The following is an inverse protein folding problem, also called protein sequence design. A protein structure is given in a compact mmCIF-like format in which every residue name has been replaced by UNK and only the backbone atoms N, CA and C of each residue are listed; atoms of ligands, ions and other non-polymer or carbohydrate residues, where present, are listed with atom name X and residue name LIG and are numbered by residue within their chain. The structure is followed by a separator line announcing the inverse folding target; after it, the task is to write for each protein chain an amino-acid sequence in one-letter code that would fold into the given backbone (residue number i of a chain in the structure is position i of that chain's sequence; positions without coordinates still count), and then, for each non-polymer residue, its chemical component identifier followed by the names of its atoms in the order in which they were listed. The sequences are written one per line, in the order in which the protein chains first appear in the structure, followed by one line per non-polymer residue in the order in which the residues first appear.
data_IF_727396589161
#
_entry.id   IF_727396589161
#
_cell.length_a   1.000
_cell.length_b   1.000
_cell.length_c   1.000
_cell.angle_alpha   90.00
_cell.angle_beta   90.00
_cell.angle_gamma   90.00
#
_symmetry.space_group_name_H-M   'P 1'
#
loop_
_entity.id
_entity.type
_entity.pdbx_description
1 polymer ?
2 non-polymer ?
3 non-polymer ?
4 non-polymer ?
5 non-polymer ?
6 non-polymer ?
7 water ?
#
# COMPACT_ATOMS: atom_id res chain seq x y z
N UNK A 1 -10.57 25.35 25.19
CA UNK A 1 -10.28 25.56 23.74
C UNK A 1 -11.30 24.82 22.89
N UNK A 2 -11.36 25.16 21.60
CA UNK A 2 -12.28 24.49 20.69
C UNK A 2 -11.61 23.33 19.96
N UNK A 3 -12.40 22.33 19.59
CA UNK A 3 -11.96 21.25 18.72
C UNK A 3 -12.92 21.19 17.54
N UNK A 4 -12.37 21.27 16.33
CA UNK A 4 -13.14 21.21 15.11
C UNK A 4 -12.79 19.97 14.32
N UNK A 5 -13.74 19.48 13.52
CA UNK A 5 -13.40 18.49 12.51
C UNK A 5 -13.19 19.25 11.21
N UNK A 6 -12.14 18.86 10.47
CA UNK A 6 -11.82 19.41 9.15
C UNK A 6 -11.87 18.32 8.11
N UNK A 7 -13.00 18.22 7.41
CA UNK A 7 -13.23 17.15 6.44
C UNK A 7 -12.77 17.59 5.03
N UNK A 8 -11.78 16.87 4.50
CA UNK A 8 -11.15 17.18 3.23
C UNK A 8 -11.86 16.45 2.12
N UNK A 9 -12.65 17.22 1.38
CA UNK A 9 -13.59 16.68 0.40
C UNK A 9 -13.46 17.41 -0.93
N UNK A 10 -12.26 17.91 -1.21
CA UNK A 10 -11.98 18.59 -2.48
C UNK A 10 -11.20 17.72 -3.46
N UNK A 22 -15.65 12.69 -8.13
CA UNK A 22 -14.93 12.26 -6.92
C UNK A 22 -15.75 11.28 -6.05
N UNK A 23 -15.09 10.25 -5.51
CA UNK A 23 -15.83 9.14 -4.89
C UNK A 23 -16.68 9.50 -3.66
N UNK A 24 -16.36 10.60 -3.00
CA UNK A 24 -17.10 11.00 -1.79
C UNK A 24 -18.58 11.31 -2.05
N UNK A 25 -18.94 11.63 -3.30
CA UNK A 25 -20.33 11.92 -3.66
C UNK A 25 -21.09 10.69 -4.13
N UNK A 26 -20.39 9.58 -4.20
CA UNK A 26 -20.97 8.30 -4.54
C UNK A 26 -21.65 7.65 -3.34
N UNK A 27 -22.72 6.91 -3.62
CA UNK A 27 -23.46 6.20 -2.58
C UNK A 27 -22.71 4.98 -2.07
N UNK A 28 -22.64 4.85 -0.75
CA UNK A 28 -22.26 3.61 -0.12
C UNK A 28 -23.44 3.16 0.72
N UNK A 29 -23.98 1.98 0.42
CA UNK A 29 -25.20 1.51 1.06
C UNK A 29 -26.32 2.36 0.52
N UNK A 30 -26.79 3.31 1.32
CA UNK A 30 -27.90 4.15 0.90
C UNK A 30 -27.65 5.66 1.10
N UNK A 31 -26.40 6.01 1.37
CA UNK A 31 -25.99 7.40 1.63
C UNK A 31 -24.61 7.66 1.02
N UNK A 32 -24.37 8.91 0.56
CA UNK A 32 -23.07 9.25 -0.03
C UNK A 32 -21.93 9.02 0.94
N UNK A 33 -20.79 8.60 0.42
CA UNK A 33 -19.60 8.37 1.25
C UNK A 33 -19.34 9.57 2.17
N UNK A 34 -19.41 10.78 1.63
CA UNK A 34 -19.17 11.99 2.42
C UNK A 34 -20.06 12.05 3.66
N UNK A 35 -21.31 11.64 3.50
CA UNK A 35 -22.29 11.66 4.59
C UNK A 35 -21.92 10.66 5.70
N UNK A 36 -21.53 9.44 5.31
CA UNK A 36 -21.05 8.43 6.24
C UNK A 36 -19.94 9.00 7.11
N UNK A 37 -19.02 9.71 6.45
CA UNK A 37 -17.82 10.26 7.12
C UNK A 37 -18.20 11.37 8.10
N UNK A 38 -19.04 12.31 7.65
CA UNK A 38 -19.50 13.40 8.52
C UNK A 38 -20.26 12.84 9.74
N UNK A 39 -21.11 11.83 9.49
CA UNK A 39 -21.84 11.09 10.54
C UNK A 39 -20.98 10.62 11.70
N UNK A 40 -19.79 10.10 11.39
CA UNK A 40 -18.87 9.61 12.42
C UNK A 40 -18.39 10.71 13.34
N UNK A 41 -18.45 11.97 12.89
CA UNK A 41 -17.99 13.13 13.69
C UNK A 41 -19.10 13.86 14.48
N UNK A 42 -20.34 13.77 14.00
CA UNK A 42 -21.50 14.42 14.65
C UNK A 42 -21.81 13.93 16.06
N UNK A 43 -21.50 12.67 16.37
CA UNK A 43 -21.81 12.16 17.71
C UNK A 43 -20.81 12.58 18.75
N UNK A 44 -19.60 12.91 18.31
CA UNK A 44 -18.52 13.22 19.24
C UNK A 44 -18.85 14.50 20.02
N UNK A 45 -19.11 14.36 21.34
CA UNK A 45 -19.54 15.56 22.07
C UNK A 45 -18.51 16.69 22.13
N UNK A 46 -17.22 16.39 21.94
CA UNK A 46 -16.19 17.42 22.13
C UNK A 46 -15.90 18.28 20.88
N UNK A 47 -16.57 17.96 19.77
CA UNK A 47 -16.41 18.68 18.51
C UNK A 47 -17.35 19.88 18.44
N UNK A 48 -16.81 21.08 18.23
CA UNK A 48 -17.61 22.30 18.12
C UNK A 48 -18.34 22.38 16.76
N UNK A 49 -17.60 22.37 15.66
CA UNK A 49 -18.19 22.39 14.32
C UNK A 49 -17.50 21.37 13.47
N UNK A 50 -18.19 20.91 12.42
CA UNK A 50 -17.62 20.03 11.41
C UNK A 50 -17.51 20.84 10.12
N UNK A 51 -16.27 21.14 9.74
CA UNK A 51 -16.02 22.06 8.64
C UNK A 51 -15.56 21.22 7.46
N UNK A 52 -16.32 21.28 6.37
CA UNK A 52 -16.07 20.45 5.20
C UNK A 52 -15.58 21.29 4.01
N UNK A 53 -14.38 20.97 3.53
CA UNK A 53 -13.78 21.66 2.39
C UNK A 53 -14.15 20.93 1.11
N UNK A 54 -14.90 21.58 0.25
CA UNK A 54 -15.36 20.99 -1.01
C UNK A 54 -14.91 21.89 -2.17
N UNK A 55 -14.70 21.27 -3.33
CA UNK A 55 -14.43 22.03 -4.55
C UNK A 55 -15.54 23.06 -4.71
N UNK A 56 -15.16 24.29 -5.05
CA UNK A 56 -16.11 25.40 -5.18
C UNK A 56 -17.35 25.11 -6.00
N UNK A 57 -17.22 24.31 -7.05
CA UNK A 57 -18.35 23.96 -7.90
C UNK A 57 -19.35 23.00 -7.24
N UNK A 58 -18.92 22.33 -6.17
CA UNK A 58 -19.72 21.32 -5.49
C UNK A 58 -20.19 21.74 -4.10
N UNK A 59 -19.93 23.00 -3.72
CA UNK A 59 -20.37 23.51 -2.43
C UNK A 59 -21.90 23.39 -2.23
N UNK A 60 -22.70 23.90 -3.17
CA UNK A 60 -24.16 23.85 -2.98
C UNK A 60 -24.67 22.40 -3.02
N UNK A 61 -24.00 21.55 -3.79
CA UNK A 61 -24.36 20.14 -3.83
C UNK A 61 -24.11 19.50 -2.44
N UNK A 62 -22.93 19.72 -1.88
CA UNK A 62 -22.64 19.29 -0.52
C UNK A 62 -23.67 19.81 0.50
N UNK A 63 -24.13 21.05 0.33
CA UNK A 63 -25.17 21.62 1.20
C UNK A 63 -26.52 20.92 1.03
N UNK A 64 -26.87 20.57 -0.21
CA UNK A 64 -28.07 19.76 -0.47
C UNK A 64 -28.01 18.42 0.28
N UNK A 65 -26.86 17.76 0.22
CA UNK A 65 -26.65 16.46 0.87
C UNK A 65 -26.86 16.53 2.39
N UNK A 66 -26.32 17.58 3.00
CA UNK A 66 -26.52 17.85 4.44
C UNK A 66 -28.01 18.09 4.75
N UNK A 67 -28.66 18.92 3.94
CA UNK A 67 -30.09 19.16 4.11
C UNK A 67 -30.88 17.86 4.02
N UNK A 68 -30.48 17.01 3.08
CA UNK A 68 -31.20 15.78 2.78
C UNK A 68 -30.90 14.66 3.77
N UNK A 69 -29.63 14.48 4.09
CA UNK A 69 -29.20 13.30 4.86
C UNK A 69 -28.96 13.59 6.34
N UNK A 70 -28.67 14.84 6.68
CA UNK A 70 -28.30 15.20 8.05
C UNK A 70 -28.97 16.51 8.53
N UNK A 71 -30.30 16.67 8.28
CA UNK A 71 -30.97 17.94 8.58
C UNK A 71 -30.91 18.35 10.05
N UNK A 72 -30.82 17.35 10.93
CA UNK A 72 -30.74 17.56 12.37
C UNK A 72 -29.39 18.15 12.77
N UNK A 73 -28.38 18.02 11.90
CA UNK A 73 -27.03 18.50 12.21
C UNK A 73 -26.58 19.68 11.33
N UNK A 74 -27.53 20.26 10.59
CA UNK A 74 -27.27 21.41 9.72
C UNK A 74 -26.40 22.50 10.34
N UNK A 75 -26.75 22.92 11.55
CA UNK A 75 -26.06 24.02 12.21
C UNK A 75 -24.68 23.65 12.76
N UNK A 76 -24.43 22.34 12.88
CA UNK A 76 -23.12 21.83 13.32
C UNK A 76 -22.12 21.73 12.17
N UNK A 77 -22.61 21.84 10.94
CA UNK A 77 -21.80 21.60 9.75
C UNK A 77 -21.62 22.89 8.96
N UNK A 78 -20.37 23.18 8.59
CA UNK A 78 -20.03 24.31 7.72
C UNK A 78 -19.41 23.75 6.46
N UNK A 79 -20.06 23.97 5.33
CA UNK A 79 -19.48 23.70 4.01
C UNK A 79 -18.70 24.93 3.54
N UNK A 80 -17.44 24.74 3.14
CA UNK A 80 -16.63 25.84 2.61
C UNK A 80 -15.83 25.42 1.39
N UNK A 81 -15.42 26.40 0.58
CA UNK A 81 -14.62 26.14 -0.60
C UNK A 81 -13.23 25.63 -0.23
N UNK A 82 -12.90 24.44 -0.70
CA UNK A 82 -11.56 23.88 -0.56
C UNK A 82 -10.59 24.49 -1.56
N UNK A 83 -9.39 23.92 -1.63
CA UNK A 83 -8.34 24.45 -2.49
C UNK A 83 -7.85 23.42 -3.47
N UNK A 84 -6.81 23.80 -4.22
CA UNK A 84 -6.26 22.97 -5.29
C UNK A 84 -5.50 21.72 -4.79
N UNK A 85 -5.09 21.73 -3.53
CA UNK A 85 -4.42 20.57 -2.95
C UNK A 85 -4.87 20.44 -1.50
N UNK A 86 -4.55 19.32 -0.84
CA UNK A 86 -5.05 19.13 0.51
C UNK A 86 -4.66 20.24 1.49
N UNK A 87 -3.41 20.74 1.45
CA UNK A 87 -2.97 21.74 2.42
C UNK A 87 -3.66 23.10 2.22
N UNK A 88 -3.97 23.43 0.97
CA UNK A 88 -4.74 24.64 0.67
C UNK A 88 -6.15 24.48 1.22
N UNK A 89 -6.67 23.25 1.16
CA UNK A 89 -8.01 22.97 1.71
C UNK A 89 -7.97 23.11 3.23
N UNK A 90 -6.92 22.58 3.86
CA UNK A 90 -6.77 22.76 5.32
C UNK A 90 -6.74 24.24 5.72
N UNK A 91 -5.93 25.04 5.04
CA UNK A 91 -5.89 26.48 5.28
C UNK A 91 -7.28 27.09 5.13
N UNK A 92 -7.99 26.72 4.06
CA UNK A 92 -9.32 27.23 3.79
C UNK A 92 -10.29 26.87 4.91
N UNK A 93 -10.19 25.63 5.38
CA UNK A 93 -10.96 25.14 6.54
C UNK A 93 -10.67 25.97 7.79
N UNK A 94 -9.39 26.22 8.05
CA UNK A 94 -8.98 26.97 9.24
C UNK A 94 -9.52 28.41 9.15
N UNK A 95 -9.51 28.98 7.95
CA UNK A 95 -10.06 30.32 7.72
C UNK A 95 -11.56 30.38 8.03
N UNK A 96 -12.29 29.36 7.58
CA UNK A 96 -13.74 29.25 7.86
C UNK A 96 -14.01 29.11 9.36
N UNK A 97 -13.19 28.31 10.03
CA UNK A 97 -13.23 28.19 11.48
C UNK A 97 -13.00 29.55 12.17
N UNK A 98 -11.98 30.27 11.71
CA UNK A 98 -11.63 31.59 12.27
C UNK A 98 -12.78 32.58 12.09
N UNK A 99 -13.50 32.47 10.97
CA UNK A 99 -14.64 33.33 10.68
C UNK A 99 -15.84 32.99 11.58
N UNK A 100 -15.99 31.71 11.93
CA UNK A 100 -17.01 31.26 12.88
C UNK A 100 -16.73 31.83 14.28
N UNK A 101 -15.53 31.59 14.81
CA UNK A 101 -15.10 32.15 16.12
C UNK A 101 -13.60 32.40 16.05
N UNK A 102 -13.18 33.67 16.26
CA UNK A 102 -11.75 34.00 16.09
C UNK A 102 -10.84 33.00 16.84
N UNK A 103 -9.85 32.47 16.13
CA UNK A 103 -8.97 31.44 16.65
C UNK A 103 -8.13 31.91 17.82
N UNK A 104 -7.87 30.99 18.74
CA UNK A 104 -6.85 31.20 19.78
C UNK A 104 -5.75 30.18 19.49
N UNK A 105 -4.59 30.29 20.17
CA UNK A 105 -3.48 29.35 19.93
C UNK A 105 -3.77 27.88 20.27
N UNK A 106 -4.75 27.64 21.11
CA UNK A 106 -5.01 26.29 21.59
C UNK A 106 -6.10 25.55 20.82
N UNK A 107 -6.84 26.27 19.98
CA UNK A 107 -7.89 25.64 19.16
C UNK A 107 -7.31 24.61 18.20
N UNK A 108 -7.96 23.43 18.12
CA UNK A 108 -7.44 22.28 17.41
C UNK A 108 -8.36 21.89 16.23
N UNK A 109 -7.78 21.39 15.13
CA UNK A 109 -8.56 20.82 14.05
C UNK A 109 -8.18 19.36 13.86
N UNK A 110 -9.18 18.49 13.84
CA UNK A 110 -9.01 17.09 13.48
C UNK A 110 -9.31 16.95 11.99
N UNK A 111 -8.25 16.91 11.16
CA UNK A 111 -8.40 16.80 9.71
C UNK A 111 -8.51 15.34 9.26
N UNK A 112 -9.37 15.09 8.26
CA UNK A 112 -9.68 13.73 7.87
C UNK A 112 -10.22 13.69 6.43
N UNK A 113 -9.79 12.69 5.67
CA UNK A 113 -10.25 12.48 4.28
C UNK A 113 -11.75 12.20 4.23
N UNK A 114 -12.46 12.84 3.31
CA UNK A 114 -13.89 12.55 3.11
C UNK A 114 -14.15 11.11 2.72
N UNK A 115 -13.20 10.50 1.99
CA UNK A 115 -13.37 9.13 1.48
C UNK A 115 -12.84 8.05 2.44
N UNK A 116 -12.70 8.41 3.70
CA UNK A 116 -12.40 7.46 4.75
C UNK A 116 -13.60 7.34 5.71
N UNK A 117 -14.69 6.69 5.26
CA UNK A 117 -15.92 6.64 6.08
C UNK A 117 -15.86 5.70 7.29
N UNK A 118 -14.80 4.89 7.41
CA UNK A 118 -14.74 3.88 8.48
C UNK A 118 -13.95 4.31 9.70
N UNK A 119 -13.71 5.62 9.81
CA UNK A 119 -13.09 6.19 11.00
C UNK A 119 -14.05 5.91 12.16
N UNK A 120 -13.49 5.75 13.36
CA UNK A 120 -14.27 5.43 14.55
C UNK A 120 -14.09 6.55 15.57
N UNK A 121 -15.00 6.62 16.55
CA UNK A 121 -14.88 7.58 17.64
C UNK A 121 -13.59 7.34 18.42
N UNK A 122 -13.18 6.08 18.52
CA UNK A 122 -11.96 5.77 19.26
C UNK A 122 -10.77 6.50 18.62
N UNK A 123 -10.70 6.46 17.29
CA UNK A 123 -9.64 7.13 16.53
C UNK A 123 -9.70 8.65 16.71
N UNK A 124 -10.89 9.23 16.54
CA UNK A 124 -11.13 10.67 16.77
C UNK A 124 -10.71 11.06 18.18
N UNK A 125 -11.15 10.28 19.16
CA UNK A 125 -10.84 10.56 20.54
C UNK A 125 -9.34 10.46 20.88
N UNK A 126 -8.69 9.42 20.38
CA UNK A 126 -7.22 9.28 20.50
C UNK A 126 -6.45 10.46 19.93
N UNK A 127 -6.86 10.91 18.74
CA UNK A 127 -6.28 12.07 18.09
C UNK A 127 -6.39 13.33 18.92
N UNK A 128 -7.58 13.55 19.48
CA UNK A 128 -7.80 14.71 20.34
C UNK A 128 -6.92 14.61 21.60
N UNK A 129 -6.86 13.43 22.21
CA UNK A 129 -6.12 13.26 23.44
C UNK A 129 -4.60 13.45 23.24
N UNK A 130 -4.06 12.79 22.22
CA UNK A 130 -2.65 12.96 21.82
C UNK A 130 -2.28 14.42 21.46
N UNK A 131 -3.20 15.14 20.81
CA UNK A 131 -2.94 16.56 20.46
C UNK A 131 -2.66 17.46 21.68
N UNK A 132 -3.11 17.04 22.86
CA UNK A 132 -2.92 17.83 24.08
C UNK A 132 -1.47 17.94 24.47
N UNK A 133 -0.69 16.87 24.29
CA UNK A 133 0.72 16.91 24.69
C UNK A 133 1.73 16.84 23.54
N UNK A 134 1.25 16.98 22.31
CA UNK A 134 2.17 16.97 21.18
C UNK A 134 1.86 18.09 20.19
N UNK A 135 2.76 18.32 19.24
CA UNK A 135 2.56 19.39 18.26
C UNK A 135 1.51 18.97 17.25
N UNK A 136 1.55 17.70 16.86
CA UNK A 136 0.57 17.16 15.92
C UNK A 136 0.40 15.65 16.11
N UNK A 137 -0.58 15.08 15.43
CA UNK A 137 -0.86 13.64 15.53
C UNK A 137 -1.11 13.13 14.12
N UNK A 138 -0.52 11.97 13.80
CA UNK A 138 -0.74 11.35 12.52
C UNK A 138 -1.29 9.97 12.82
N UNK A 139 -2.41 9.62 12.21
CA UNK A 139 -2.99 8.30 12.39
C UNK A 139 -2.36 7.33 11.41
N UNK A 140 -1.75 6.28 11.97
CA UNK A 140 -1.02 5.31 11.18
C UNK A 140 -1.33 3.87 11.58
N UNK A 141 -1.00 2.94 10.69
CA UNK A 141 -0.97 1.51 10.98
C UNK A 141 0.40 0.97 10.56
N UNK A 142 0.78 -0.18 11.09
CA UNK A 142 2.01 -0.84 10.63
C UNK A 142 1.92 -1.11 9.13
N UNK A 143 2.98 -0.76 8.41
CA UNK A 143 3.07 -1.02 6.98
C UNK A 143 3.18 -2.52 6.74
N UNK A 144 2.39 -3.04 5.81
CA UNK A 144 2.37 -4.46 5.49
C UNK A 144 2.91 -4.72 4.08
N UNK A 145 2.85 -3.67 3.25
CA UNK A 145 3.53 -3.62 1.95
C UNK A 145 5.03 -3.63 2.17
N UNK A 146 5.75 -4.28 1.28
CA UNK A 146 7.19 -4.08 1.26
C UNK A 146 7.47 -2.80 0.48
N UNK A 147 8.30 -1.94 1.06
CA UNK A 147 8.56 -0.63 0.48
C UNK A 147 9.98 -0.57 -0.05
N UNK A 148 10.09 -0.18 -1.32
CA UNK A 148 11.37 0.01 -1.99
C UNK A 148 11.54 1.48 -2.37
N UNK A 149 12.74 2.02 -2.15
CA UNK A 149 13.07 3.40 -2.53
C UNK A 149 13.89 3.44 -3.81
N UNK A 150 13.51 4.34 -4.71
CA UNK A 150 14.29 4.64 -5.89
C UNK A 150 14.14 6.11 -6.22
N UNK A 151 15.22 6.89 -6.06
CA UNK A 151 15.20 8.32 -6.39
C UNK A 151 15.12 8.54 -7.91
N UNK A 152 15.74 7.63 -8.66
CA UNK A 152 15.83 7.75 -10.11
C UNK A 152 14.69 7.05 -10.84
N UNK A 153 14.05 6.10 -10.17
CA UNK A 153 12.95 5.34 -10.77
C UNK A 153 13.40 4.25 -11.72
N UNK A 154 14.70 4.00 -11.77
CA UNK A 154 15.29 3.00 -12.65
C UNK A 154 15.86 1.81 -11.87
N UNK A 155 16.51 2.10 -10.74
CA UNK A 155 17.10 1.05 -9.91
C UNK A 155 16.88 1.36 -8.43
N UNK A 156 16.97 0.34 -7.58
CA UNK A 156 16.75 0.53 -6.16
C UNK A 156 17.91 1.31 -5.55
N UNK A 157 17.59 2.43 -4.92
CA UNK A 157 18.59 3.23 -4.23
C UNK A 157 18.62 2.90 -2.74
N UNK A 158 17.51 2.33 -2.23
CA UNK A 158 17.54 1.46 -1.04
C UNK A 158 16.21 0.89 -0.56
N UNK A 159 16.30 0.01 0.42
CA UNK A 159 15.16 -0.60 1.07
C UNK A 159 15.17 -0.13 2.52
N UNK A 160 14.19 0.72 2.90
CA UNK A 160 14.07 1.13 4.30
C UNK A 160 13.84 -0.06 5.23
N UNK A 161 14.28 0.08 6.47
CA UNK A 161 14.00 -0.90 7.51
C UNK A 161 12.49 -0.98 7.75
N UNK A 162 11.89 -2.10 7.35
CA UNK A 162 10.44 -2.31 7.47
C UNK A 162 9.92 -2.28 8.92
N UNK A 163 10.79 -2.55 9.88
CA UNK A 163 10.44 -2.47 11.31
C UNK A 163 10.02 -1.06 11.77
N UNK A 164 10.37 -0.04 10.97
CA UNK A 164 10.10 1.35 11.32
C UNK A 164 9.16 2.06 10.38
N UNK A 165 8.47 1.30 9.53
CA UNK A 165 7.58 1.87 8.54
C UNK A 165 6.12 1.70 8.92
N UNK A 166 5.33 2.72 8.64
CA UNK A 166 3.90 2.76 8.95
C UNK A 166 3.18 3.25 7.72
N UNK A 167 1.97 2.75 7.50
CA UNK A 167 1.09 3.30 6.47
C UNK A 167 0.36 4.49 7.08
N UNK A 168 0.49 5.65 6.43
CA UNK A 168 -0.13 6.87 6.89
C UNK A 168 -1.59 6.87 6.54
N UNK A 169 -2.43 7.23 7.51
CA UNK A 169 -3.85 7.35 7.30
C UNK A 169 -4.25 8.76 7.72
N UNK A 170 -5.55 8.98 7.90
CA UNK A 170 -6.03 10.15 8.62
C UNK A 170 -6.99 9.65 9.71
N UNK A 171 -7.29 10.47 10.74
CA UNK A 171 -6.95 11.88 11.00
C UNK A 171 -5.47 12.31 11.11
N UNK A 172 -5.27 13.60 10.85
CA UNK A 172 -4.07 14.32 11.19
C UNK A 172 -4.54 15.54 11.96
N UNK A 173 -4.01 15.70 13.17
CA UNK A 173 -4.58 16.62 14.15
C UNK A 173 -3.53 17.58 14.70
N UNK A 174 -3.91 18.85 14.82
CA UNK A 174 -2.97 19.89 15.21
C UNK A 174 -3.69 21.21 15.53
N UNK A 175 -2.98 22.11 16.21
CA UNK A 175 -3.53 23.44 16.50
C UNK A 175 -3.63 24.21 15.19
N UNK A 176 -4.78 24.84 14.97
CA UNK A 176 -5.05 25.60 13.75
C UNK A 176 -3.99 26.66 13.50
N UNK A 177 -3.65 27.45 14.53
CA UNK A 177 -2.64 28.51 14.44
C UNK A 177 -1.27 27.93 14.04
N UNK A 178 -0.92 26.79 14.65
CA UNK A 178 0.34 26.12 14.36
C UNK A 178 0.46 25.75 12.89
N UNK A 179 -0.59 25.14 12.33
CA UNK A 179 -0.58 24.83 10.90
C UNK A 179 -0.43 26.10 10.05
N UNK A 180 -1.18 27.14 10.37
CA UNK A 180 -1.10 28.39 9.62
C UNK A 180 0.30 28.99 9.62
N UNK A 181 0.90 29.12 10.81
CA UNK A 181 2.25 29.63 10.93
C UNK A 181 3.30 28.86 10.11
N UNK A 182 3.29 27.54 10.23
CA UNK A 182 4.29 26.71 9.54
C UNK A 182 4.07 26.67 8.03
N UNK A 183 2.82 26.48 7.63
CA UNK A 183 2.46 26.45 6.21
C UNK A 183 2.76 27.78 5.55
N UNK A 184 2.51 28.87 6.29
CA UNK A 184 2.74 30.22 5.80
C UNK A 184 4.19 30.52 5.53
N UNK A 185 5.09 29.76 6.16
CA UNK A 185 6.54 29.98 6.05
C UNK A 185 7.15 29.28 4.84
N UNK A 186 6.32 28.64 4.02
CA UNK A 186 6.81 27.83 2.91
C UNK A 186 6.71 28.57 1.58
N UNK A 187 7.70 28.38 0.72
CA UNK A 187 7.60 28.86 -0.64
C UNK A 187 6.62 27.98 -1.43
N UNK A 188 6.15 28.51 -2.56
CA UNK A 188 5.31 27.73 -3.45
C UNK A 188 5.98 26.40 -3.79
N UNK A 189 7.28 26.45 -4.06
CA UNK A 189 8.02 25.23 -4.40
C UNK A 189 8.06 24.24 -3.23
N UNK A 190 8.20 24.73 -2.01
CA UNK A 190 8.20 23.87 -0.83
C UNK A 190 6.82 23.27 -0.61
N UNK A 191 5.77 24.07 -0.79
CA UNK A 191 4.39 23.56 -0.72
C UNK A 191 4.10 22.44 -1.73
N UNK A 192 4.64 22.56 -2.94
CA UNK A 192 4.53 21.49 -3.96
C UNK A 192 5.10 20.15 -3.53
N UNK A 193 6.12 20.19 -2.69
CA UNK A 193 6.83 18.98 -2.27
C UNK A 193 6.30 18.46 -0.95
N UNK A 194 5.95 19.39 -0.05
CA UNK A 194 5.53 19.04 1.30
C UNK A 194 4.02 18.98 1.33
N UNK A 195 3.48 17.99 0.64
CA UNK A 195 2.05 17.89 0.38
C UNK A 195 1.23 17.35 1.55
N UNK A 196 1.92 16.73 2.51
CA UNK A 196 1.30 16.14 3.69
C UNK A 196 1.42 17.11 4.85
N UNK A 197 0.34 17.27 5.61
CA UNK A 197 0.29 18.25 6.68
C UNK A 197 1.27 17.89 7.80
N UNK A 198 1.30 16.61 8.16
CA UNK A 198 2.24 16.15 9.18
C UNK A 198 3.71 16.33 8.77
N UNK A 199 4.01 16.13 7.49
CA UNK A 199 5.36 16.34 6.94
C UNK A 199 5.89 17.76 7.24
N UNK A 200 5.01 18.76 7.17
CA UNK A 200 5.37 20.15 7.43
C UNK A 200 5.79 20.30 8.89
N UNK A 201 5.05 19.69 9.80
CA UNK A 201 5.42 19.69 11.23
C UNK A 201 6.74 18.94 11.45
N UNK A 202 6.87 17.77 10.82
CA UNK A 202 8.07 16.93 10.98
C UNK A 202 9.36 17.65 10.53
N UNK A 203 9.32 18.25 9.35
CA UNK A 203 10.48 18.93 8.77
C UNK A 203 10.85 20.23 9.50
N UNK A 204 9.87 20.82 10.17
CA UNK A 204 10.10 21.98 11.03
C UNK A 204 10.54 21.61 12.44
N UNK A 205 10.89 20.34 12.63
CA UNK A 205 11.44 19.86 13.90
C UNK A 205 10.43 19.73 15.02
N UNK A 206 9.16 19.54 14.66
CA UNK A 206 8.08 19.44 15.65
C UNK A 206 7.80 17.99 16.10
N UNK A 207 7.05 17.86 17.19
CA UNK A 207 6.73 16.57 17.82
C UNK A 207 5.38 16.03 17.30
N UNK A 208 5.45 15.05 16.39
CA UNK A 208 4.25 14.45 15.81
C UNK A 208 4.08 13.02 16.35
N UNK A 209 3.11 12.88 17.26
CA UNK A 209 2.79 11.59 17.87
C UNK A 209 2.08 10.67 16.89
N UNK A 210 2.25 9.35 17.09
CA UNK A 210 1.52 8.37 16.29
C UNK A 210 0.20 8.02 16.99
N UNK A 211 -0.90 8.08 16.25
CA UNK A 211 -2.18 7.52 16.73
C UNK A 211 -2.45 6.22 15.97
N UNK A 212 -3.10 5.29 16.64
CA UNK A 212 -3.38 3.97 16.10
C UNK A 212 -4.55 4.09 15.14
N UNK A 213 -4.28 3.79 13.87
CA UNK A 213 -5.31 3.71 12.86
C UNK A 213 -5.96 2.35 12.89
N UNK A 214 -6.55 1.93 11.78
CA UNK A 214 -7.15 0.62 11.65
C UNK A 214 -6.99 0.18 10.20
N UNK A 215 -6.79 -1.12 9.98
CA UNK A 215 -6.67 -1.61 8.61
C UNK A 215 -7.98 -1.39 7.84
N UNK A 216 -9.08 -1.39 8.57
CA UNK A 216 -10.41 -1.10 8.03
C UNK A 216 -10.63 0.39 7.72
N UNK A 217 -9.76 1.27 8.22
CA UNK A 217 -9.84 2.72 7.89
C UNK A 217 -9.45 2.97 6.41
N UNK A 218 -10.12 2.23 5.52
CA UNK A 218 -9.93 2.28 4.07
C UNK A 218 -10.13 3.67 3.48
N UNK A 219 -9.25 4.05 2.56
CA UNK A 219 -9.43 5.23 1.74
C UNK A 219 -10.06 4.79 0.41
N UNK A 220 -11.25 5.31 0.11
CA UNK A 220 -11.96 4.86 -1.09
C UNK A 220 -11.52 5.73 -2.26
N UNK A 221 -10.53 5.23 -3.00
CA UNK A 221 -9.92 5.95 -4.11
C UNK A 221 -10.30 5.33 -5.45
N UNK A 222 -10.16 4.02 -5.57
CA UNK A 222 -10.35 3.33 -6.81
C UNK A 222 -11.67 2.56 -6.77
N UNK A 223 -12.14 2.10 -7.93
CA UNK A 223 -13.35 1.28 -8.01
C UNK A 223 -13.18 -0.05 -7.26
N UNK A 224 -11.94 -0.53 -7.14
CA UNK A 224 -11.64 -1.67 -6.26
C UNK A 224 -11.87 -1.33 -4.79
N UNK A 225 -11.43 -0.15 -4.36
CA UNK A 225 -11.66 0.30 -2.98
C UNK A 225 -13.15 0.38 -2.68
N UNK A 226 -13.91 0.84 -3.68
CA UNK A 226 -15.36 0.94 -3.58
C UNK A 226 -16.00 -0.43 -3.33
N UNK A 227 -15.53 -1.46 -4.05
CA UNK A 227 -15.98 -2.84 -3.88
C UNK A 227 -15.71 -3.35 -2.47
N UNK A 228 -14.49 -3.09 -1.99
CA UNK A 228 -14.10 -3.43 -0.62
C UNK A 228 -15.07 -2.74 0.36
N UNK A 229 -15.24 -1.42 0.24
CA UNK A 229 -16.17 -0.67 1.08
C UNK A 229 -17.58 -1.27 1.13
N UNK A 230 -18.12 -1.62 -0.05
CA UNK A 230 -19.44 -2.25 -0.14
C UNK A 230 -19.51 -3.60 0.61
N UNK A 231 -18.46 -4.42 0.46
CA UNK A 231 -18.37 -5.72 1.14
C UNK A 231 -18.34 -5.51 2.64
N UNK A 232 -17.71 -4.42 3.09
CA UNK A 232 -17.54 -4.10 4.51
C UNK A 232 -18.83 -3.66 5.21
N UNK A 233 -19.68 -2.91 4.51
CA UNK A 233 -20.96 -2.51 5.07
C UNK A 233 -21.92 -3.71 5.02
N UNK A 234 -21.37 -4.85 4.62
CA UNK A 234 -22.09 -6.14 4.43
C UNK A 234 -22.93 -6.06 3.16
N UNK B 1 21.61 -19.66 -22.80
CA UNK B 1 21.17 -19.66 -21.37
C UNK B 1 19.67 -19.94 -21.27
N UNK B 2 19.29 -20.64 -20.19
CA UNK B 2 17.88 -20.98 -19.99
C UNK B 2 17.16 -19.96 -19.12
N UNK B 3 15.84 -19.85 -19.33
CA UNK B 3 14.96 -19.02 -18.51
C UNK B 3 13.96 -19.96 -17.82
N UNK B 4 13.86 -19.85 -16.50
CA UNK B 4 12.89 -20.64 -15.75
C UNK B 4 11.92 -19.75 -15.00
N UNK B 5 10.75 -20.29 -14.68
CA UNK B 5 9.85 -19.59 -13.76
C UNK B 5 9.91 -20.33 -12.43
N UNK B 6 9.93 -19.57 -11.35
CA UNK B 6 10.02 -20.14 -10.00
C UNK B 6 8.82 -19.65 -9.20
N UNK B 7 7.80 -20.49 -9.15
CA UNK B 7 6.53 -20.14 -8.48
C UNK B 7 6.58 -20.51 -7.01
N UNK B 8 6.46 -19.51 -6.15
CA UNK B 8 6.50 -19.72 -4.71
C UNK B 8 5.11 -20.05 -4.20
N UNK B 9 4.90 -21.32 -3.85
CA UNK B 9 3.60 -21.79 -3.37
C UNK B 9 3.72 -22.55 -2.05
N UNK B 10 4.68 -22.13 -1.22
CA UNK B 10 4.90 -22.74 0.10
C UNK B 10 6.14 -23.63 0.17
N UNK B 22 -2.33 -19.70 2.32
CA UNK B 22 -2.55 -20.98 1.64
C UNK B 22 -3.68 -20.90 0.60
N UNK B 23 -3.98 -19.67 0.18
CA UNK B 23 -5.06 -19.38 -0.75
C UNK B 23 -4.84 -19.95 -2.15
N UNK B 24 -3.58 -20.22 -2.52
CA UNK B 24 -3.25 -20.70 -3.87
C UNK B 24 -4.01 -21.96 -4.31
N UNK B 25 -4.44 -22.77 -3.33
CA UNK B 25 -5.18 -23.99 -3.63
C UNK B 25 -6.71 -23.80 -3.68
N UNK B 26 -7.17 -22.59 -3.36
CA UNK B 26 -8.59 -22.25 -3.45
C UNK B 26 -8.98 -21.88 -4.88
N UNK B 27 -10.22 -22.19 -5.25
CA UNK B 27 -10.74 -21.91 -6.59
C UNK B 27 -10.94 -20.42 -6.86
N UNK B 28 -10.53 -19.99 -8.05
CA UNK B 28 -10.78 -18.65 -8.60
C UNK B 28 -11.55 -18.84 -9.92
N UNK B 29 -12.84 -18.53 -9.93
CA UNK B 29 -13.72 -18.89 -11.04
C UNK B 29 -13.94 -20.40 -11.05
N UNK B 30 -13.17 -21.10 -11.91
CA UNK B 30 -13.32 -22.54 -12.08
C UNK B 30 -12.00 -23.33 -11.90
N UNK B 31 -10.93 -22.64 -11.54
CA UNK B 31 -9.59 -23.25 -11.44
C UNK B 31 -8.92 -22.75 -10.16
N UNK B 32 -8.06 -23.57 -9.52
CA UNK B 32 -7.30 -23.02 -8.41
C UNK B 32 -6.46 -21.82 -8.82
N UNK B 33 -6.30 -20.87 -7.92
CA UNK B 33 -5.42 -19.71 -8.14
C UNK B 33 -4.04 -20.12 -8.67
N UNK B 34 -3.46 -21.17 -8.10
CA UNK B 34 -2.13 -21.63 -8.50
C UNK B 34 -2.09 -21.94 -10.00
N UNK B 35 -3.08 -22.69 -10.48
CA UNK B 35 -3.25 -22.96 -11.92
C UNK B 35 -3.37 -21.67 -12.76
N UNK B 36 -4.17 -20.71 -12.29
CA UNK B 36 -4.20 -19.37 -12.92
C UNK B 36 -2.79 -18.79 -13.10
N UNK B 37 -2.03 -18.75 -12.01
CA UNK B 37 -0.67 -18.23 -12.03
C UNK B 37 0.28 -19.00 -12.98
N UNK B 38 0.25 -20.34 -12.93
CA UNK B 38 1.03 -21.17 -13.84
C UNK B 38 0.74 -20.88 -15.31
N UNK B 39 -0.55 -20.80 -15.64
CA UNK B 39 -1.01 -20.48 -17.00
C UNK B 39 -0.39 -19.22 -17.62
N UNK B 40 -0.14 -18.20 -16.80
CA UNK B 40 0.42 -16.96 -17.32
C UNK B 40 1.85 -17.16 -17.78
N UNK B 41 2.58 -18.04 -17.08
CA UNK B 41 3.95 -18.36 -17.45
C UNK B 41 4.01 -19.28 -18.66
N UNK B 42 3.02 -20.17 -18.82
CA UNK B 42 2.96 -20.97 -20.04
C UNK B 42 2.79 -20.10 -21.30
N UNK B 43 2.30 -18.86 -21.13
CA UNK B 43 2.11 -17.94 -22.26
C UNK B 43 3.45 -17.44 -22.86
N UNK B 44 4.52 -17.56 -22.08
CA UNK B 44 5.86 -17.15 -22.51
C UNK B 44 6.60 -18.35 -23.07
N UNK B 45 6.79 -18.41 -24.40
CA UNK B 45 7.45 -19.55 -25.05
C UNK B 45 8.91 -19.78 -24.64
N UNK B 46 9.59 -18.74 -24.16
CA UNK B 46 11.01 -18.86 -23.86
C UNK B 46 11.31 -19.44 -22.47
N UNK B 47 10.26 -19.70 -21.67
CA UNK B 47 10.44 -20.35 -20.37
C UNK B 47 10.69 -21.84 -20.63
N UNK B 48 11.80 -22.34 -20.11
CA UNK B 48 12.18 -23.74 -20.32
C UNK B 48 11.30 -24.68 -19.47
N UNK B 49 11.19 -24.37 -18.17
CA UNK B 49 10.35 -25.10 -17.23
C UNK B 49 9.74 -24.15 -16.22
N UNK B 50 8.54 -24.48 -15.78
CA UNK B 50 7.88 -23.76 -14.70
C UNK B 50 8.04 -24.63 -13.46
N UNK B 51 8.86 -24.16 -12.52
CA UNK B 51 9.16 -24.92 -11.31
C UNK B 51 8.35 -24.34 -10.17
N UNK B 52 7.57 -25.20 -9.51
CA UNK B 52 6.68 -24.78 -8.44
C UNK B 52 7.17 -25.37 -7.13
N UNK B 53 7.45 -24.50 -6.17
CA UNK B 53 7.77 -24.92 -4.81
C UNK B 53 6.52 -24.97 -3.94
N UNK B 54 6.14 -26.16 -3.48
CA UNK B 54 5.01 -26.29 -2.53
C UNK B 54 5.46 -26.99 -1.26
N UNK B 55 4.63 -26.89 -0.22
CA UNK B 55 4.84 -27.60 1.03
C UNK B 55 5.05 -29.09 0.74
N UNK B 56 5.99 -29.71 1.44
CA UNK B 56 6.33 -31.12 1.23
C UNK B 56 5.13 -32.03 1.08
N UNK B 57 4.13 -31.86 1.95
CA UNK B 57 2.93 -32.70 1.97
C UNK B 57 1.94 -32.42 0.82
N UNK B 58 2.15 -31.31 0.12
CA UNK B 58 1.22 -30.88 -0.93
C UNK B 58 1.74 -31.12 -2.34
N UNK B 59 2.89 -31.76 -2.45
CA UNK B 59 3.51 -31.99 -3.75
C UNK B 59 2.62 -32.80 -4.68
N UNK B 60 2.15 -33.96 -4.21
CA UNK B 60 1.34 -34.82 -5.05
C UNK B 60 0.00 -34.17 -5.34
N UNK B 61 -0.51 -33.38 -4.38
CA UNK B 61 -1.72 -32.58 -4.59
C UNK B 61 -1.57 -31.60 -5.75
N UNK B 62 -0.45 -30.86 -5.77
CA UNK B 62 -0.15 -29.91 -6.83
C UNK B 62 0.07 -30.61 -8.17
N UNK B 63 0.68 -31.80 -8.12
CA UNK B 63 0.86 -32.66 -9.29
C UNK B 63 -0.46 -33.12 -9.91
N UNK B 64 -1.40 -33.50 -9.04
CA UNK B 64 -2.73 -33.89 -9.47
C UNK B 64 -3.50 -32.70 -10.09
N UNK B 65 -3.35 -31.54 -9.47
CA UNK B 65 -3.87 -30.27 -10.03
C UNK B 65 -3.36 -30.00 -11.45
N UNK B 66 -2.04 -30.11 -11.64
CA UNK B 66 -1.44 -29.97 -12.97
C UNK B 66 -2.04 -30.99 -13.94
N UNK B 67 -2.11 -32.25 -13.52
CA UNK B 67 -2.69 -33.31 -14.34
C UNK B 67 -4.13 -33.00 -14.75
N UNK B 68 -4.91 -32.54 -13.78
CA UNK B 68 -6.35 -32.29 -13.98
C UNK B 68 -6.63 -31.07 -14.84
N UNK B 69 -5.83 -30.01 -14.68
CA UNK B 69 -6.14 -28.69 -15.24
C UNK B 69 -5.25 -28.25 -16.40
N UNK B 70 -4.04 -28.80 -16.46
CA UNK B 70 -3.09 -28.45 -17.50
C UNK B 70 -2.39 -29.70 -18.04
N UNK B 71 -3.15 -30.77 -18.37
CA UNK B 71 -2.49 -32.01 -18.79
C UNK B 71 -1.63 -31.81 -20.03
N UNK B 72 -2.08 -30.93 -20.92
CA UNK B 72 -1.36 -30.58 -22.15
C UNK B 72 0.02 -29.98 -21.88
N UNK B 73 0.20 -29.40 -20.69
CA UNK B 73 1.45 -28.68 -20.36
C UNK B 73 2.25 -29.34 -19.24
N UNK B 74 1.90 -30.56 -18.85
CA UNK B 74 2.50 -31.15 -17.65
C UNK B 74 4.01 -31.35 -17.74
N UNK B 75 4.51 -31.60 -18.95
CA UNK B 75 5.95 -31.76 -19.19
C UNK B 75 6.76 -30.48 -18.96
N UNK B 76 6.09 -29.32 -19.04
CA UNK B 76 6.70 -28.01 -18.88
C UNK B 76 6.75 -27.56 -17.42
N UNK B 77 6.10 -28.34 -16.53
CA UNK B 77 5.95 -27.96 -15.12
C UNK B 77 6.68 -28.94 -14.21
N UNK B 78 7.49 -28.42 -13.31
CA UNK B 78 8.10 -29.23 -12.26
C UNK B 78 7.55 -28.83 -10.88
N UNK B 79 7.04 -29.81 -10.15
CA UNK B 79 6.61 -29.56 -8.77
C UNK B 79 7.69 -30.09 -7.85
N UNK B 80 8.19 -29.23 -6.98
CA UNK B 80 9.22 -29.61 -6.01
C UNK B 80 8.88 -29.14 -4.60
N UNK B 81 9.52 -29.75 -3.61
CA UNK B 81 9.32 -29.38 -2.20
C UNK B 81 9.97 -28.03 -1.90
N UNK B 82 9.16 -27.05 -1.52
CA UNK B 82 9.66 -25.74 -1.10
C UNK B 82 10.22 -25.80 0.30
N UNK B 83 10.60 -24.64 0.84
CA UNK B 83 11.24 -24.56 2.15
C UNK B 83 10.44 -23.82 3.21
N UNK B 84 11.10 -23.53 4.34
CA UNK B 84 10.50 -22.89 5.51
C UNK B 84 10.22 -21.38 5.32
N UNK B 85 10.97 -20.74 4.44
CA UNK B 85 10.68 -19.36 4.04
C UNK B 85 10.85 -19.20 2.52
N UNK B 86 10.50 -18.05 1.97
CA UNK B 86 10.54 -17.86 0.52
C UNK B 86 11.95 -18.00 -0.08
N UNK B 87 12.97 -17.66 0.69
CA UNK B 87 14.34 -17.77 0.18
C UNK B 87 14.87 -19.20 0.14
N UNK B 88 14.48 -20.01 1.12
CA UNK B 88 14.82 -21.45 1.12
C UNK B 88 14.08 -22.13 -0.06
N UNK B 89 12.85 -21.70 -0.31
CA UNK B 89 12.05 -22.22 -1.44
C UNK B 89 12.70 -21.87 -2.76
N UNK B 90 13.24 -20.66 -2.87
CA UNK B 90 13.99 -20.25 -4.07
C UNK B 90 15.23 -21.14 -4.21
N UNK B 91 15.95 -21.35 -3.11
CA UNK B 91 17.09 -22.27 -3.10
C UNK B 91 16.68 -23.67 -3.58
N UNK B 92 15.55 -24.18 -3.08
CA UNK B 92 15.06 -25.51 -3.48
C UNK B 92 14.67 -25.58 -4.94
N UNK B 93 14.05 -24.51 -5.42
CA UNK B 93 13.68 -24.36 -6.82
C UNK B 93 14.93 -24.43 -7.72
N UNK B 94 15.97 -23.68 -7.35
CA UNK B 94 17.20 -23.64 -8.13
C UNK B 94 17.91 -25.00 -8.11
N UNK B 95 17.93 -25.67 -6.96
CA UNK B 95 18.46 -27.03 -6.90
C UNK B 95 17.63 -28.01 -7.73
N UNK B 96 16.32 -27.80 -7.83
CA UNK B 96 15.46 -28.62 -8.69
C UNK B 96 15.76 -28.37 -10.17
N UNK B 97 15.98 -27.10 -10.51
CA UNK B 97 16.39 -26.73 -11.85
C UNK B 97 17.72 -27.42 -12.21
N UNK B 98 18.70 -27.32 -11.32
CA UNK B 98 20.03 -27.89 -11.55
C UNK B 98 19.99 -29.41 -11.69
N UNK B 99 19.09 -30.06 -10.95
CA UNK B 99 18.89 -31.51 -11.05
C UNK B 99 18.33 -31.89 -12.42
N UNK B 100 17.46 -31.03 -12.94
CA UNK B 100 16.83 -31.22 -14.25
C UNK B 100 17.82 -31.02 -15.37
N UNK B 101 18.51 -29.88 -15.34
CA UNK B 101 19.47 -29.52 -16.37
C UNK B 101 20.56 -28.69 -15.71
N UNK B 102 21.83 -29.14 -15.81
CA UNK B 102 22.93 -28.46 -15.13
C UNK B 102 22.94 -26.96 -15.42
N UNK B 103 23.04 -26.14 -14.38
CA UNK B 103 23.00 -24.68 -14.53
C UNK B 103 24.24 -24.12 -15.20
N UNK B 104 24.05 -23.07 -16.00
CA UNK B 104 25.12 -22.20 -16.43
C UNK B 104 25.02 -20.95 -15.56
N UNK B 105 26.12 -20.17 -15.45
CA UNK B 105 26.06 -18.93 -14.68
C UNK B 105 25.04 -17.89 -15.18
N UNK B 106 24.47 -18.10 -16.37
CA UNK B 106 23.60 -17.11 -16.99
C UNK B 106 22.13 -17.52 -17.08
N UNK B 107 21.80 -18.71 -16.60
CA UNK B 107 20.40 -19.15 -16.54
C UNK B 107 19.69 -18.26 -15.52
N UNK B 108 18.51 -17.77 -15.90
CA UNK B 108 17.76 -16.90 -15.00
C UNK B 108 16.50 -17.57 -14.45
N UNK B 109 16.10 -17.16 -13.25
CA UNK B 109 14.82 -17.59 -12.70
C UNK B 109 13.94 -16.38 -12.43
N UNK B 110 12.72 -16.44 -12.98
CA UNK B 110 11.68 -15.45 -12.71
C UNK B 110 10.83 -15.93 -11.55
N UNK B 111 11.16 -15.49 -10.34
CA UNK B 111 10.41 -15.93 -9.16
C UNK B 111 9.15 -15.09 -8.97
N UNK B 112 8.06 -15.73 -8.57
CA UNK B 112 6.75 -15.07 -8.54
C UNK B 112 5.81 -15.74 -7.53
N UNK B 113 5.07 -14.94 -6.79
CA UNK B 113 4.07 -15.47 -5.85
C UNK B 113 2.99 -16.30 -6.56
N UNK B 114 2.76 -17.53 -6.09
CA UNK B 114 1.61 -18.33 -6.54
C UNK B 114 0.26 -17.59 -6.44
N UNK B 115 0.13 -16.76 -5.40
CA UNK B 115 -1.12 -16.02 -5.12
C UNK B 115 -1.21 -14.64 -5.83
N UNK B 116 -0.38 -14.45 -6.84
CA UNK B 116 -0.50 -13.31 -7.77
C UNK B 116 -0.88 -13.80 -9.20
N UNK B 117 -2.15 -14.19 -9.39
CA UNK B 117 -2.55 -14.79 -10.67
C UNK B 117 -2.81 -13.80 -11.80
N UNK B 118 -2.85 -12.50 -11.49
CA UNK B 118 -3.09 -11.47 -12.50
C UNK B 118 -1.83 -10.85 -13.11
N UNK B 119 -0.70 -11.52 -12.94
CA UNK B 119 0.53 -11.20 -13.67
C UNK B 119 0.26 -11.27 -15.17
N UNK B 120 0.84 -10.33 -15.92
CA UNK B 120 0.62 -10.25 -17.37
C UNK B 120 1.86 -10.73 -18.11
N UNK B 121 1.70 -11.04 -19.40
CA UNK B 121 2.81 -11.41 -20.27
C UNK B 121 3.87 -10.29 -20.30
N UNK B 122 3.42 -9.04 -20.47
CA UNK B 122 4.27 -7.85 -20.44
C UNK B 122 5.23 -7.85 -19.22
N UNK B 123 4.67 -8.07 -18.04
CA UNK B 123 5.45 -8.09 -16.81
C UNK B 123 6.54 -9.15 -16.84
N UNK B 124 6.19 -10.34 -17.35
CA UNK B 124 7.14 -11.44 -17.46
C UNK B 124 8.24 -11.08 -18.44
N UNK B 125 7.84 -10.56 -19.60
CA UNK B 125 8.77 -10.12 -20.64
C UNK B 125 9.75 -9.05 -20.13
N UNK B 126 9.22 -8.04 -19.43
CA UNK B 126 10.05 -6.97 -18.88
C UNK B 126 11.07 -7.45 -17.88
N UNK B 127 10.66 -8.42 -17.06
CA UNK B 127 11.55 -9.05 -16.10
C UNK B 127 12.72 -9.78 -16.76
N UNK B 128 12.43 -10.50 -17.85
CA UNK B 128 13.45 -11.24 -18.57
C UNK B 128 14.42 -10.26 -19.24
N UNK B 129 13.86 -9.26 -19.94
CA UNK B 129 14.67 -8.22 -20.60
C UNK B 129 15.58 -7.47 -19.63
N UNK B 130 15.01 -7.02 -18.51
CA UNK B 130 15.76 -6.22 -17.54
C UNK B 130 16.81 -7.02 -16.78
N UNK B 131 16.59 -8.33 -16.63
CA UNK B 131 17.56 -9.22 -15.99
C UNK B 131 18.85 -9.30 -16.79
N UNK B 132 18.76 -9.00 -18.08
CA UNK B 132 19.91 -9.13 -18.99
C UNK B 132 21.03 -8.19 -18.55
N UNK B 133 20.70 -6.91 -18.44
CA UNK B 133 21.67 -5.87 -18.11
C UNK B 133 21.75 -5.46 -16.63
N UNK B 134 21.18 -6.27 -15.74
CA UNK B 134 21.23 -5.96 -14.31
C UNK B 134 21.48 -7.22 -13.47
N UNK B 135 21.86 -7.02 -12.20
CA UNK B 135 22.03 -8.12 -11.26
C UNK B 135 20.70 -8.78 -10.88
N UNK B 136 19.67 -7.97 -10.65
CA UNK B 136 18.34 -8.48 -10.38
C UNK B 136 17.28 -7.49 -10.84
N UNK B 137 16.03 -7.94 -10.77
CA UNK B 137 14.87 -7.13 -11.18
C UNK B 137 13.78 -7.28 -10.12
N UNK B 138 13.23 -6.16 -9.68
CA UNK B 138 12.14 -6.11 -8.71
C UNK B 138 10.91 -5.47 -9.40
N UNK B 139 9.80 -6.20 -9.45
CA UNK B 139 8.56 -5.70 -10.06
C UNK B 139 7.78 -4.88 -9.05
N UNK B 140 7.39 -3.67 -9.44
CA UNK B 140 7.10 -2.62 -8.47
C UNK B 140 6.02 -1.67 -9.00
N UNK B 141 5.28 -1.04 -8.09
CA UNK B 141 4.35 0.03 -8.48
C UNK B 141 4.59 1.26 -7.61
N UNK B 142 4.28 2.44 -8.13
CA UNK B 142 4.40 3.66 -7.33
C UNK B 142 3.58 3.54 -6.04
N UNK B 143 4.18 3.89 -4.90
CA UNK B 143 3.47 3.82 -3.60
C UNK B 143 2.23 4.72 -3.58
N UNK B 144 1.08 4.17 -3.21
CA UNK B 144 -0.13 4.99 -3.12
C UNK B 144 -0.34 5.66 -1.76
N UNK B 145 0.11 5.00 -0.70
CA UNK B 145 -0.02 5.55 0.65
C UNK B 145 1.22 6.35 1.00
N UNK B 146 1.01 7.39 1.81
CA UNK B 146 2.09 8.09 2.45
C UNK B 146 2.71 7.12 3.44
N UNK B 147 4.02 6.98 3.36
CA UNK B 147 4.74 6.12 4.26
C UNK B 147 5.36 7.02 5.33
N UNK B 148 5.22 6.57 6.58
CA UNK B 148 5.70 7.29 7.75
C UNK B 148 6.76 6.44 8.45
N UNK B 149 7.88 7.06 8.79
CA UNK B 149 8.94 6.38 9.54
C UNK B 149 9.02 6.85 11.00
N UNK B 150 9.05 5.89 11.92
CA UNK B 150 9.34 6.19 13.31
C UNK B 150 10.25 5.11 13.80
N UNK B 151 11.50 5.48 14.09
CA UNK B 151 12.47 4.52 14.62
C UNK B 151 12.18 4.21 16.09
N UNK B 152 11.29 4.97 16.70
CA UNK B 152 10.99 4.83 18.12
C UNK B 152 9.56 4.39 18.48
N UNK B 153 8.65 4.41 17.51
CA UNK B 153 7.26 4.00 17.75
C UNK B 153 6.37 4.98 18.50
N UNK B 154 6.87 6.19 18.77
CA UNK B 154 6.16 7.19 19.58
C UNK B 154 5.95 8.47 18.78
N UNK B 155 7.00 8.93 18.11
CA UNK B 155 6.89 10.11 17.23
C UNK B 155 7.55 9.87 15.89
N UNK B 156 7.12 10.64 14.88
CA UNK B 156 7.64 10.49 13.53
C UNK B 156 9.07 11.03 13.43
N UNK B 157 9.96 10.21 12.89
CA UNK B 157 11.35 10.60 12.66
C UNK B 157 11.58 11.04 11.19
N UNK B 158 10.70 10.61 10.29
CA UNK B 158 10.74 11.03 8.88
C UNK B 158 9.45 10.67 8.13
N UNK B 159 9.07 11.53 7.18
CA UNK B 159 8.08 11.17 6.18
C UNK B 159 8.78 11.30 4.83
N UNK B 160 9.30 10.17 4.29
CA UNK B 160 10.05 10.24 3.03
C UNK B 160 9.16 10.71 1.90
N UNK B 161 9.75 11.27 0.85
CA UNK B 161 8.99 11.73 -0.32
C UNK B 161 8.39 10.53 -1.02
N UNK B 162 7.06 10.47 -1.01
CA UNK B 162 6.31 9.37 -1.61
C UNK B 162 6.64 9.15 -3.09
N UNK B 163 7.09 10.20 -3.78
CA UNK B 163 7.40 10.12 -5.22
C UNK B 163 8.59 9.21 -5.51
N UNK B 164 9.40 8.93 -4.48
CA UNK B 164 10.55 8.04 -4.62
C UNK B 164 10.30 6.63 -4.07
N UNK B 165 9.07 6.39 -3.62
CA UNK B 165 8.74 5.13 -2.95
C UNK B 165 7.86 4.26 -3.81
N UNK B 166 8.09 2.96 -3.69
CA UNK B 166 7.44 1.95 -4.51
C UNK B 166 6.99 0.79 -3.64
N UNK B 167 5.83 0.23 -3.95
CA UNK B 167 5.35 -0.97 -3.31
C UNK B 167 5.93 -2.17 -4.06
N UNK B 168 6.66 -3.01 -3.35
CA UNK B 168 7.24 -4.23 -3.93
C UNK B 168 6.17 -5.24 -4.29
N UNK B 169 6.29 -5.81 -5.50
CA UNK B 169 5.45 -6.92 -5.93
C UNK B 169 6.38 -8.07 -6.30
N UNK B 170 5.87 -9.05 -7.05
CA UNK B 170 6.69 -10.02 -7.76
C UNK B 170 6.18 -10.01 -9.21
N UNK B 171 6.98 -10.48 -10.18
CA UNK B 171 8.26 -11.22 -10.14
C UNK B 171 9.49 -10.52 -9.56
N UNK B 172 10.36 -11.34 -8.99
CA UNK B 172 11.70 -10.91 -8.68
C UNK B 172 12.59 -11.84 -9.49
N UNK B 173 13.39 -11.27 -10.38
CA UNK B 173 14.11 -12.04 -11.38
C UNK B 173 15.62 -11.84 -11.26
N UNK B 174 16.37 -12.93 -11.43
CA UNK B 174 17.84 -12.89 -11.33
C UNK B 174 18.45 -14.19 -11.87
N UNK B 175 19.77 -14.20 -12.02
CA UNK B 175 20.49 -15.40 -12.42
C UNK B 175 20.55 -16.37 -11.25
N UNK B 176 20.29 -17.64 -11.55
CA UNK B 176 20.23 -18.67 -10.53
C UNK B 176 21.52 -18.75 -9.73
N UNK B 177 22.65 -18.84 -10.44
CA UNK B 177 23.97 -18.91 -9.79
C UNK B 177 24.20 -17.72 -8.85
N UNK B 178 23.82 -16.52 -9.30
CA UNK B 178 23.99 -15.30 -8.51
C UNK B 178 23.22 -15.36 -7.20
N UNK B 179 21.96 -15.81 -7.25
CA UNK B 179 21.21 -15.98 -6.02
C UNK B 179 21.92 -16.97 -5.06
N UNK B 180 22.35 -18.12 -5.59
CA UNK B 180 22.96 -19.16 -4.77
C UNK B 180 24.25 -18.69 -4.11
N UNK B 181 25.00 -17.87 -4.85
CA UNK B 181 26.26 -17.35 -4.37
C UNK B 181 26.08 -16.36 -3.23
N UNK B 182 25.11 -15.47 -3.39
CA UNK B 182 24.81 -14.47 -2.37
C UNK B 182 24.19 -15.10 -1.14
N UNK B 183 23.20 -15.96 -1.37
CA UNK B 183 22.46 -16.63 -0.32
C UNK B 183 23.38 -17.49 0.54
N UNK B 184 24.29 -18.22 -0.12
CA UNK B 184 25.22 -19.10 0.57
C UNK B 184 26.19 -18.34 1.47
N UNK B 185 26.39 -17.06 1.17
CA UNK B 185 27.30 -16.20 1.93
C UNK B 185 26.64 -15.56 3.17
N UNK B 186 25.35 -15.80 3.38
CA UNK B 186 24.65 -15.24 4.53
C UNK B 186 24.67 -16.17 5.74
N UNK B 187 24.78 -15.58 6.93
CA UNK B 187 24.58 -16.30 8.18
C UNK B 187 23.08 -16.48 8.42
N UNK B 188 22.74 -17.41 9.30
CA UNK B 188 21.34 -17.70 9.68
C UNK B 188 20.55 -16.46 10.07
N UNK B 189 21.23 -15.50 10.68
CA UNK B 189 20.62 -14.27 11.17
C UNK B 189 20.38 -13.28 10.05
N UNK B 190 21.31 -13.21 9.10
CA UNK B 190 21.12 -12.39 7.90
C UNK B 190 19.91 -12.88 7.11
N UNK B 191 19.84 -14.20 6.92
CA UNK B 191 18.75 -14.84 6.18
C UNK B 191 17.39 -14.55 6.80
N UNK B 192 17.36 -14.35 8.11
CA UNK B 192 16.14 -13.95 8.81
C UNK B 192 15.69 -12.52 8.52
N UNK B 193 16.66 -11.62 8.30
CA UNK B 193 16.37 -10.20 8.07
C UNK B 193 16.18 -9.93 6.58
N UNK B 194 17.03 -10.55 5.77
CA UNK B 194 16.95 -10.45 4.32
C UNK B 194 15.89 -11.42 3.79
N UNK B 195 14.64 -10.98 3.88
CA UNK B 195 13.47 -11.85 3.74
C UNK B 195 13.02 -12.08 2.30
N UNK B 196 13.40 -11.18 1.40
CA UNK B 196 13.15 -11.41 -0.03
C UNK B 196 14.45 -11.30 -0.84
N UNK B 197 14.42 -11.84 -2.05
CA UNK B 197 15.61 -11.94 -2.90
C UNK B 197 16.24 -10.59 -3.20
N UNK B 198 15.43 -9.60 -3.56
CA UNK B 198 15.94 -8.29 -3.97
C UNK B 198 16.66 -7.58 -2.82
N UNK B 199 16.17 -7.79 -1.59
CA UNK B 199 16.84 -7.24 -0.43
C UNK B 199 18.27 -7.79 -0.28
N UNK B 200 18.44 -9.09 -0.57
CA UNK B 200 19.78 -9.70 -0.54
C UNK B 200 20.70 -9.00 -1.55
N UNK B 201 20.21 -8.89 -2.80
CA UNK B 201 20.93 -8.20 -3.86
C UNK B 201 21.32 -6.75 -3.51
N UNK B 202 20.34 -5.96 -3.08
CA UNK B 202 20.59 -4.55 -2.73
C UNK B 202 21.65 -4.39 -1.65
N UNK B 203 21.51 -5.11 -0.53
CA UNK B 203 22.46 -4.99 0.58
C UNK B 203 23.88 -5.45 0.23
N UNK B 204 24.00 -6.37 -0.74
CA UNK B 204 25.30 -6.84 -1.19
C UNK B 204 25.87 -5.91 -2.26
N UNK B 205 25.28 -4.71 -2.35
CA UNK B 205 25.75 -3.66 -3.25
C UNK B 205 25.55 -3.97 -4.73
N UNK B 206 24.53 -4.76 -5.06
CA UNK B 206 24.24 -5.11 -6.45
C UNK B 206 23.25 -4.15 -7.10
N UNK B 207 23.10 -4.26 -8.42
CA UNK B 207 22.22 -3.37 -9.17
C UNK B 207 20.90 -4.04 -9.49
N UNK B 208 19.85 -3.62 -8.80
CA UNK B 208 18.53 -4.17 -9.08
C UNK B 208 17.58 -3.17 -9.73
N UNK B 209 17.14 -3.54 -10.94
CA UNK B 209 16.32 -2.70 -11.76
C UNK B 209 14.87 -2.82 -11.33
N UNK B 210 14.11 -1.74 -11.51
CA UNK B 210 12.68 -1.79 -11.30
C UNK B 210 11.97 -2.17 -12.61
N UNK B 211 11.13 -3.19 -12.54
CA UNK B 211 10.19 -3.51 -13.62
C UNK B 211 8.84 -2.95 -13.18
N UNK B 212 8.04 -2.50 -14.14
CA UNK B 212 6.74 -1.95 -13.85
C UNK B 212 5.74 -3.08 -13.56
N UNK B 213 5.14 -3.02 -12.37
CA UNK B 213 4.07 -3.94 -12.00
C UNK B 213 2.75 -3.41 -12.49
N UNK B 214 1.67 -3.83 -11.84
CA UNK B 214 0.35 -3.26 -12.09
C UNK B 214 -0.39 -3.18 -10.77
N UNK B 215 -1.29 -2.23 -10.63
CA UNK B 215 -2.14 -2.18 -9.45
C UNK B 215 -3.09 -3.39 -9.40
N UNK B 216 -3.40 -3.96 -10.57
CA UNK B 216 -4.23 -5.16 -10.64
C UNK B 216 -3.49 -6.46 -10.27
N UNK B 217 -2.16 -6.38 -10.08
CA UNK B 217 -1.33 -7.53 -9.67
C UNK B 217 -1.55 -7.82 -8.20
N UNK B 218 -2.81 -8.08 -7.84
CA UNK B 218 -3.23 -8.36 -6.46
C UNK B 218 -2.57 -9.61 -5.87
N UNK B 219 -2.05 -9.46 -4.65
CA UNK B 219 -1.60 -10.60 -3.88
C UNK B 219 -2.80 -11.04 -3.05
N UNK B 220 -3.25 -12.28 -3.28
CA UNK B 220 -4.43 -12.81 -2.62
C UNK B 220 -4.00 -13.43 -1.29
N UNK B 221 -4.09 -12.60 -0.25
CA UNK B 221 -3.68 -12.96 1.11
C UNK B 221 -4.90 -13.23 1.99
N UNK B 222 -5.89 -12.35 1.93
CA UNK B 222 -7.04 -12.38 2.83
C UNK B 222 -8.29 -12.85 2.12
N UNK B 223 -9.34 -13.10 2.89
CA UNK B 223 -10.65 -13.51 2.36
C UNK B 223 -11.23 -12.45 1.43
N UNK B 224 -11.06 -11.19 1.77
CA UNK B 224 -11.56 -10.12 0.91
C UNK B 224 -10.73 -10.01 -0.37
N UNK B 225 -9.41 -10.21 -0.28
CA UNK B 225 -8.60 -10.29 -1.51
C UNK B 225 -9.19 -11.34 -2.45
N UNK B 226 -9.63 -12.47 -1.90
CA UNK B 226 -10.20 -13.54 -2.71
C UNK B 226 -11.50 -13.08 -3.35
N UNK B 227 -12.35 -12.44 -2.54
CA UNK B 227 -13.60 -11.84 -3.03
C UNK B 227 -13.35 -10.86 -4.19
N UNK B 228 -12.40 -9.94 -4.00
CA UNK B 228 -12.00 -9.03 -5.07
C UNK B 228 -11.48 -9.77 -6.31
N UNK B 229 -10.63 -10.76 -6.10
CA UNK B 229 -10.09 -11.52 -7.23
C UNK B 229 -11.23 -12.11 -8.05
N UNK B 230 -12.19 -12.74 -7.37
CA UNK B 230 -13.37 -13.32 -8.01
C UNK B 230 -14.15 -12.33 -8.88
N UNK B 231 -14.30 -11.09 -8.40
CA UNK B 231 -15.00 -10.05 -9.16
C UNK B 231 -14.21 -9.58 -10.38
N UNK B 232 -12.89 -9.75 -10.35
CA UNK B 232 -12.03 -9.39 -11.47
C UNK B 232 -12.11 -10.45 -12.58
N UNK B 233 -12.62 -11.64 -12.24
CA UNK B 233 -12.62 -12.78 -13.15
C UNK B 233 -14.04 -13.22 -13.47
X LIG C 1 -8.11 35.45 13.36
X LIG D 1 -13.92 26.34 -8.30
X LIG D 1 -12.59 26.52 -7.82
X LIG D 1 -14.61 27.69 -8.37
X LIG D 1 -15.41 27.85 -7.21
X LIG D 1 -16.76 28.21 -7.52
X LIG D 1 -17.27 29.25 -6.53
X LIG D 1 -16.27 30.27 -6.37
X LIG E 1 9.55 26.60 15.09
X LIG E 1 8.97 27.23 13.94
X LIG E 1 7.73 28.03 14.34
X LIG E 1 6.70 27.12 14.73
X LIG E 1 4.46 26.75 15.60
X LIG E 1 5.50 27.78 15.15
X LIG E 1 4.99 25.87 16.59
X LIG E 1 4.99 25.26 18.97
X LIG E 1 4.79 26.36 17.92
X LIG E 1 6.05 24.39 18.59
X LIG E 1 7.82 22.92 19.26
X LIG E 1 6.96 24.11 19.65
X LIG E 1 9.20 23.09 19.58
X LIG E 1 10.70 23.15 17.65
X LIG E 1 9.91 23.95 18.68
X LIG E 1 10.98 24.01 16.53
X LIG F 1 -13.09 39.83 15.12
X LIG F 1 -11.72 40.11 15.45
X LIG F 1 -11.33 39.54 16.81
X LIG F 1 -12.45 39.16 17.62
X LIG F 1 -12.10 39.09 19.00
X LIG F 1 -12.85 37.99 19.73
X LIG F 1 -14.24 37.99 19.45
X LIG F 1 -14.98 37.08 20.26
X LIG F 1 -16.46 37.04 19.85
X LIG F 1 -16.57 36.93 18.42
X LIG F 1 -17.60 36.01 18.02
X LIG F 1 -18.22 36.43 16.70
X LIG F 1 -17.21 36.66 15.69
X LIG G 1 10.39 15.19 21.60
X LIG G 1 10.35 16.32 22.48
X LIG G 1 9.82 15.69 20.27
X LIG G 1 10.30 14.93 19.16
X LIG G 1 11.56 15.42 18.68
X LIG G 1 11.36 16.27 17.45
X LIG G 1 12.65 16.75 17.02
X LIG H 1 -16.84 3.37 17.45
X LIG H 1 -17.56 4.42 16.77
X LIG H 1 -15.48 3.75 18.06
X LIG H 1 -14.85 2.59 18.60
X LIG H 1 -13.98 1.81 17.73
X LIG H 1 -14.39 0.35 17.63
X LIG H 1 -15.29 0.11 16.51
X LIG I 1 7.32 25.82 -11.05
X LIG J 1 27.75 -7.48 -10.08
X LIG J 1 28.70 -7.15 -9.06
X LIG J 1 28.55 -5.70 -8.60
X LIG J 1 28.69 -5.60 -7.18
X LIG J 1 29.97 -5.15 -6.78
X LIG J 1 30.16 -5.43 -5.28
X LIG J 1 29.88 -6.81 -5.02
X LIG J 1 30.11 -7.17 -3.66
X LIG J 1 29.42 -8.50 -3.35
X LIG J 1 29.79 -9.45 -4.34
X LIG J 1 29.33 -10.76 -4.03
X LIG J 1 29.50 -11.66 -5.24
X LIG J 1 28.47 -12.64 -5.24
X LIG J 1 28.40 -13.38 -6.46
X LIG J 1 27.10 -13.10 -7.19
X LIG J 1 27.07 -11.76 -7.64
X LIG J 1 27.23 -11.64 -9.06
X LIG J 1 26.52 -10.38 -9.55
X LIG J 1 25.10 -10.59 -9.61
#
# INVERSE_FOLDING_TARGET
HMIYAGILAGGTGTRMGISNLPKQFLELGDRPILIHTIEKFVLEPSIEKIVVGVHGDWVSHAEDLVDKYLPLYKERIIITKGGADRNTSIKNIIEAIDAYRPLTPEDIVVTHDSVRPFITLRMIQDNIQLAQNHDAVDTVVEAVDTIVESTNGQFITDIPNRAHLYQGQTPQTFRCKDFMDLYGSLSDEEKEILTDACKIFVIKGKDVALAKGEYSNLKITTVTDLKIAKSMIEKD
HMIYAGILAGGTGTRMGISNLPKQFLELGDRPILIHTIEKFVLEPSIEKIVVGVHGDWVSHAEDLVDKYLPLYKERIIITKGGADRNTSIKNIIEAIDAYRPLTPEDIVVTHDSVRPFITLRMIQDNIQLAQNHDAVDTVVEAVDTIVESTNGQFITDIPNRAHLYQGQTPQTFRCKDFMDLYGSLSDEEKEILTDACKIFVIKGKDVALAKGEYSNLKITTVTDLKIAKSMIEKD
CA CA
PEG C1 O1 C2 O2 C3 C4 O4
1PE OH2 C12 C22 OH3 C13 C23 OH4 C14 C24 OH5 C15 C25 OH6 C16 C26 OH7
PG4 O1 C1 C2 O2 C3 C4 O3 C5 C6 O4 C7 C8 O5
PEG C1 O1 C2 O2 C3 C4 O4
PEG C1 O1 C2 O2 C3 C4 O4
CA CA
P6G O1 C2 C3 O4 C5 C6 O7 C8 C9 O10 C11 C12 O13 C14 C15 O16 C17 C18 O19
#
